data_IF_169737125045
#
_entry.id   IF_169737125045
#
_cell.length_a   1.000
_cell.length_b   1.000
_cell.length_c   1.000
_cell.angle_alpha   90.00
_cell.angle_beta   90.00
_cell.angle_gamma   90.00
#
_symmetry.space_group_name_H-M   'P 1'
#
loop_
_entity.id
_entity.type
_entity.pdbx_description
1 polymer ?
#
# COMPACT_ATOMS: atom_id res chain seq x y z
N UNK A 1 0.25 -23.13 -6.51
CA UNK A 1 0.33 -21.77 -5.92
C UNK A 1 -0.45 -21.33 -7.36
N UNK A 2 -1.42 -20.75 -6.90
CA UNK A 2 -2.04 -19.72 -8.03
C UNK A 2 -1.18 -18.46 -7.97
N UNK A 3 -0.76 -17.59 -9.02
CA UNK A 3 0.09 -16.12 -9.06
C UNK A 3 -0.53 -15.15 -10.01
N UNK A 4 -0.94 -14.39 -9.71
CA UNK A 4 -1.75 -13.18 -10.24
C UNK A 4 -0.16 -12.72 -11.58
N UNK A 5 0.96 -12.69 -11.58
CA UNK A 5 1.78 -12.44 -12.82
C UNK A 5 1.37 -12.75 -14.45
N UNK A 6 1.02 -11.99 -14.66
CA UNK A 6 1.07 -12.12 -15.87
C UNK A 6 -1.03 -11.66 -16.39
N UNK A 7 -1.77 -11.51 -15.21
CA UNK A 7 -3.02 -11.40 -15.38
C UNK A 7 -3.12 -9.70 -14.89
N UNK A 8 -4.30 -9.35 -14.99
CA UNK A 8 -4.84 -8.32 -14.85
C UNK A 8 -5.35 -7.76 -13.36
N UNK A 9 -4.08 -7.01 -12.61
CA UNK A 9 -4.63 -6.88 -11.41
C UNK A 9 -5.88 -6.64 -10.99
N UNK A 10 -6.76 -7.29 -9.80
CA UNK A 10 -7.89 -7.17 -9.61
C UNK A 10 -8.20 -5.41 -9.14
N UNK A 11 -9.32 -5.00 -9.47
CA UNK A 11 -9.86 -3.78 -8.93
C UNK A 11 -10.42 -3.83 -7.77
N UNK A 12 -10.27 -2.79 -6.49
CA UNK A 12 -10.84 -2.18 -5.42
C UNK A 12 -10.45 -1.28 -4.78
N UNK A 13 -11.56 -0.51 -3.99
CA UNK A 13 -11.78 0.42 -3.45
C UNK A 13 -11.52 0.62 -1.60
N UNK A 14 -10.95 1.33 -1.28
CA UNK A 14 -10.16 0.97 0.38
C UNK A 14 -10.15 2.76 1.00
N UNK A 15 -10.32 2.71 2.05
CA UNK A 15 -10.12 4.03 2.72
C UNK A 15 -8.39 4.43 3.13
N UNK A 16 -8.40 5.52 2.67
CA UNK A 16 -6.82 6.07 2.96
C UNK A 16 -7.37 6.56 4.65
N UNK A 17 -5.78 6.96 4.65
CA UNK A 17 -5.29 7.42 6.29
C UNK A 17 -6.04 8.92 6.47
N UNK A 18 -6.35 9.76 5.35
CA UNK A 18 -6.96 10.44 5.64
C UNK A 18 -8.24 10.41 5.89
N UNK A 19 -9.14 8.93 5.38
CA UNK A 19 -10.64 8.91 5.49
C UNK A 19 -11.33 8.87 4.29
N UNK A 20 -10.45 9.37 3.14
CA UNK A 20 -10.90 9.45 1.53
C UNK A 20 -11.39 8.43 1.21
N UNK A 21 -12.12 8.06 -0.09
CA UNK A 21 -12.30 6.33 -0.94
C UNK A 21 -11.35 6.47 -1.59
N UNK A 22 -10.54 5.35 -1.83
CA UNK A 22 -9.17 5.11 -2.79
C UNK A 22 -9.84 4.36 -3.89
N UNK A 23 -10.32 4.16 -5.50
CA UNK A 23 -9.86 3.56 -6.13
C UNK A 23 -8.72 3.37 -7.29
N UNK A 24 -8.69 1.82 -6.97
CA UNK A 24 -7.06 1.46 -7.92
C UNK A 24 -7.37 1.60 -9.33
N UNK A 25 -8.68 1.91 -9.85
CA UNK A 25 -9.03 2.37 -10.95
C UNK A 25 -8.90 3.79 -11.22
N UNK A 26 -8.37 4.55 -10.38
CA UNK A 26 -8.09 6.37 -10.74
C UNK A 26 -6.34 5.80 -11.07
N UNK A 27 -5.59 4.70 -11.14
CA UNK A 27 -4.88 4.68 -11.28
C UNK A 27 -4.25 4.36 -12.58
N UNK A 28 -5.13 4.25 -13.05
CA UNK A 28 -5.19 3.20 -14.50
C UNK A 28 -4.52 3.94 -15.69
N UNK A 29 -3.22 3.12 -16.11
CA UNK A 29 -2.21 3.64 -17.03
C UNK A 29 -1.07 3.74 -16.16
N UNK A 30 -1.19 4.31 -15.37
CA UNK A 30 0.19 4.17 -14.56
C UNK A 30 0.78 3.06 -13.63
N UNK A 31 2.22 2.86 -13.71
CA UNK A 31 3.13 1.88 -13.03
C UNK A 31 2.70 2.33 -11.51
N UNK A 32 2.27 1.04 -11.02
CA UNK A 32 1.70 1.09 -9.40
C UNK A 32 3.19 -0.02 -8.33
N UNK A 33 3.17 0.35 -7.67
CA UNK A 33 3.86 -0.08 -6.67
C UNK A 33 3.12 -0.74 -5.11
N UNK A 34 2.30 -1.78 -4.92
CA UNK A 34 1.32 -1.92 -4.24
C UNK A 34 2.24 -2.94 -3.18
N UNK A 35 2.65 -2.47 -2.14
CA UNK A 35 3.13 -3.20 -0.66
C UNK A 35 2.34 -3.59 0.54
N UNK A 36 2.25 -4.69 0.70
CA UNK A 36 1.28 -5.35 1.96
C UNK A 36 2.38 -5.77 3.09
N UNK A 37 1.72 -4.57 4.49
CA UNK A 37 2.47 -4.96 5.50
C UNK A 37 2.19 -5.42 6.69
N UNK A 38 2.52 -6.32 7.33
CA UNK A 38 1.78 -7.13 8.15
C UNK A 38 0.89 -6.25 9.79
N UNK A 39 1.76 -4.80 9.71
CA UNK A 39 0.91 -3.67 11.49
C UNK A 39 1.88 -2.10 11.08
N UNK A 40 1.21 -1.41 11.42
CA UNK A 40 1.96 -0.28 11.54
C UNK A 40 2.65 -0.24 12.83
N UNK A 41 3.65 0.16 12.88
CA UNK A 41 4.38 0.40 13.79
C UNK A 41 5.79 -0.77 14.63
N UNK A 42 5.76 -1.75 13.74
CA UNK A 42 6.57 -2.83 13.46
C UNK A 42 7.48 -2.37 12.80
N UNK A 43 8.75 -2.84 13.83
CA UNK A 43 10.22 -2.47 13.09
C UNK A 43 10.54 -2.40 11.86
N UNK A 44 9.71 -4.20 11.59
CA UNK A 44 9.89 -4.38 10.02
C UNK A 44 9.51 -3.19 9.04
N UNK A 45 8.39 -2.94 9.41
CA UNK A 45 7.38 -2.35 8.09
C UNK A 45 7.77 -1.27 8.38
N UNK A 46 8.26 0.04 9.69
CA UNK A 46 8.91 0.93 9.79
C UNK A 46 9.95 0.82 8.71
N UNK A 47 11.20 -0.01 8.76
CA UNK A 47 12.13 -0.17 7.50
C UNK A 47 11.86 0.22 6.33
N UNK A 48 10.61 -1.23 6.01
CA UNK A 48 9.89 -0.99 4.59
C UNK A 48 9.74 0.23 4.02
N UNK A 49 8.30 0.70 5.10
CA UNK A 49 8.29 2.11 4.97
C UNK A 49 9.03 3.13 4.06
N UNK A 50 10.20 3.39 5.36
CA UNK A 50 11.19 4.48 5.01
C UNK A 50 12.09 4.07 3.83
N UNK A 51 12.62 2.58 3.32
CA UNK A 51 13.05 2.49 2.00
C UNK A 51 12.17 2.58 0.83
N UNK A 52 11.16 2.80 1.25
CA UNK A 52 10.19 3.43 0.17
C UNK A 52 10.11 5.16 0.18
N UNK A 53 10.29 5.38 1.09
CA UNK A 53 10.56 6.89 1.21
C UNK A 53 11.24 7.14 0.68
N UNK A 54 12.68 7.20 1.13
CA UNK A 54 13.88 6.99 0.78
C UNK A 54 13.90 7.22 -1.02
N UNK A 55 13.54 6.41 -1.29
CA UNK A 55 12.92 6.11 -3.08
C UNK A 55 12.02 7.26 -3.59
N UNK A 56 11.08 7.57 -3.13
CA UNK A 56 9.99 8.28 -4.04
C UNK A 56 10.46 9.27 -4.78
N UNK A 57 11.23 9.75 -4.35
CA UNK A 57 11.28 11.23 -5.70
C UNK A 57 11.99 10.08 -6.68
N UNK A 58 12.87 9.53 -6.96
CA UNK A 58 13.21 8.40 -7.91
C UNK A 58 12.17 7.85 -8.48
N UNK A 59 11.18 7.26 -7.93
CA UNK A 59 9.73 6.62 -8.68
C UNK A 59 9.30 7.72 -9.26
N UNK A 60 9.17 8.63 -8.38
CA UNK A 60 7.83 9.64 -9.28
C UNK A 60 8.51 10.49 -10.21
N UNK A 61 10.35 10.33 -10.34
CA UNK A 61 10.86 11.34 -11.14
C UNK A 61 11.12 10.02 -12.67
N UNK A 62 10.38 8.84 -12.55
CA UNK A 62 10.27 8.42 -14.08
C UNK A 62 9.32 8.56 -14.79
N UNK A 63 9.34 8.27 -16.30
CA UNK A 63 8.78 8.51 -17.40
C UNK A 63 7.62 7.33 -17.67
N UNK A 64 6.47 6.64 -17.65
CA UNK A 64 5.57 7.30 -16.56
C UNK A 64 6.32 7.23 -15.43
N UNK A 65 5.66 8.06 -14.97
CA UNK A 65 5.92 7.57 -13.48
C UNK A 65 5.14 6.83 -11.80
N UNK A 66 5.76 6.21 -11.38
CA UNK A 66 5.63 5.14 -10.53
C UNK A 66 4.96 5.49 -9.36
N UNK A 67 3.37 5.03 -8.95
CA UNK A 67 2.80 5.31 -7.76
C UNK A 67 3.25 4.06 -6.38
N UNK A 68 3.46 4.80 -5.33
CA UNK A 68 3.70 3.74 -4.34
C UNK A 68 2.44 3.98 -3.46
N UNK A 69 2.21 2.86 -3.08
CA UNK A 69 0.59 2.11 -1.63
C UNK A 69 1.28 1.00 -0.99
N UNK A 70 0.56 1.82 0.12
CA UNK A 70 0.60 0.70 1.30
C UNK A 70 -0.49 0.13 1.77
N UNK A 71 -0.25 -0.69 1.97
CA UNK A 71 -1.87 -1.75 2.18
C UNK A 71 -1.34 -2.50 4.02
N UNK A 72 -2.75 -2.43 4.66
CA UNK A 72 -2.10 -3.47 5.34
C UNK A 72 -3.78 -3.31 6.62
N UNK A 73 -4.13 -3.87 7.44
CA UNK A 73 -4.82 -4.62 8.46
C UNK A 73 -5.77 -2.95 9.47
N UNK A 74 -4.63 -2.30 9.64
CA UNK A 74 -4.38 -1.10 10.47
C UNK A 74 -5.78 -0.29 10.42
N UNK A 75 -6.07 0.22 11.44
CA UNK A 75 -7.53 1.10 10.98
C UNK A 75 -7.04 2.61 10.08
N UNK A 76 -7.63 3.09 9.69
CA UNK A 76 -7.58 4.97 9.12
C UNK A 76 -6.89 5.51 10.29
N UNK A 77 -6.93 5.52 10.93
CA UNK A 77 -6.44 6.29 12.38
C UNK A 77 -5.21 5.99 12.79
N UNK A 78 -4.70 4.59 12.64
CA UNK A 78 -3.54 4.11 12.73
C UNK A 78 -2.28 4.39 11.71
N UNK A 79 -2.80 4.30 10.76
CA UNK A 79 -2.06 4.33 9.34
C UNK A 79 -1.87 6.37 9.26
N UNK A 80 -2.77 6.86 9.87
CA UNK A 80 -2.68 8.20 9.79
C UNK A 80 -1.79 8.40 10.84
N UNK A 81 -1.84 7.64 11.85
CA UNK A 81 -0.29 8.28 12.96
C UNK A 81 0.66 7.59 12.21
N UNK A 82 1.26 6.62 11.69
CA UNK A 82 1.77 5.80 11.36
C UNK A 82 2.40 7.15 9.92
N UNK A 83 1.39 7.47 8.88
CA UNK A 83 1.82 8.36 8.42
C UNK A 83 2.20 9.70 8.67
N UNK A 84 2.36 10.47 9.40
CA UNK A 84 2.54 11.59 9.93
C UNK A 84 4.27 11.34 11.12
N UNK A 85 3.84 10.11 11.90
CA UNK A 85 5.01 9.86 12.53
C UNK A 85 6.54 9.59 11.77
N UNK A 86 6.24 8.95 10.61
CA UNK A 86 7.42 8.65 9.43
C UNK A 86 7.39 10.26 8.63
N UNK A 87 6.52 10.75 8.28
CA UNK A 87 6.19 11.59 7.32
C UNK A 87 6.65 11.15 5.81
N UNK A 88 5.89 9.99 5.70
CA UNK A 88 5.48 9.22 4.71
C UNK A 88 5.01 10.22 3.40
N UNK A 89 5.63 9.96 2.14
CA UNK A 89 4.75 11.01 1.04
C UNK A 89 3.77 9.75 -0.14
N UNK A 90 3.68 8.75 0.41
CA UNK A 90 2.69 8.01 -0.46
C UNK A 90 1.25 7.74 0.31
N UNK A 91 -0.02 6.79 -0.54
CA UNK A 91 -0.97 6.80 0.19
C UNK A 91 -0.97 5.47 1.09
N UNK A 92 -1.75 5.60 1.78
CA UNK A 92 -1.67 4.38 2.82
C UNK A 92 -3.05 4.20 2.63
N UNK A 93 -3.57 2.90 2.81
CA UNK A 93 -4.77 2.36 2.39
C UNK A 93 -5.13 0.85 3.53
N UNK A 94 -6.42 1.48 4.11
CA UNK A 94 -7.01 0.18 5.44
C UNK A 94 -7.57 -0.77 4.82
N UNK A 95 -7.13 -2.14 4.97
CA UNK A 95 -7.94 -3.02 4.49
C UNK A 95 -8.31 -4.16 5.63
N UNK A 96 -9.16 -3.59 6.76
CA UNK A 96 -9.40 -4.57 7.96
C UNK A 96 -10.00 -5.84 8.27
N UNK A 97 -10.48 -5.62 6.73
CA UNK A 97 -11.02 -7.93 6.85
C UNK A 97 -10.12 -8.48 5.99
N UNK A 98 -8.73 -7.42 5.10
CA UNK A 98 -7.85 -8.44 4.83
C UNK A 98 -8.61 -8.92 3.03
N UNK A 99 -9.58 -8.27 2.89
CA UNK A 99 -10.34 -8.34 1.60
C UNK A 99 -9.76 -8.18 0.31
N UNK A 100 -8.51 -7.13 0.79
CA UNK A 100 -7.67 -6.81 -0.87
C UNK A 100 -6.58 -7.68 -0.88
N UNK A 101 -5.73 -7.65 0.13
CA UNK A 101 -4.92 -9.32 0.49
C UNK A 101 -5.23 -10.05 0.18
N UNK A 102 -6.68 -10.63 0.46
CA UNK A 102 -6.92 -12.00 0.05
C UNK A 102 -7.12 -12.17 -1.82
N UNK A 103 -7.86 -11.22 -2.18
CA UNK A 103 -7.80 -10.97 -3.72
C UNK A 103 -6.38 -11.06 -4.54
N UNK A 104 -5.35 -10.28 -4.04
CA UNK A 104 -3.96 -10.51 -4.37
C UNK A 104 -3.29 -11.24 -3.65
N UNK A 105 -3.71 -12.67 -3.50
CA UNK A 105 -3.07 -14.03 -2.85
C UNK A 105 -1.84 -13.51 -2.21
N UNK A 106 -1.69 -12.17 -1.47
CA UNK A 106 -1.13 -12.39 -0.23
C UNK A 106 -1.53 -13.19 1.12
N UNK A 107 -0.04 -14.51 1.67
CA UNK A 107 -0.29 -15.27 2.72
C UNK A 107 -0.83 -14.40 3.50
N UNK A 108 -1.37 -15.46 4.88
CA UNK A 108 -1.62 -14.64 6.41
C UNK A 108 -0.21 -14.52 6.87
N UNK A 109 0.34 -13.71 7.79
CA UNK A 109 1.66 -13.35 8.08
C UNK A 109 1.43 -13.53 9.73
N UNK A 110 1.92 -14.92 10.09
CA UNK A 110 1.74 -15.88 11.58
C UNK A 110 2.83 -15.24 12.47
N UNK A 111 3.64 -14.15 12.24
CA UNK A 111 4.77 -14.21 13.29
C UNK A 111 4.36 -12.54 13.97
#
# INVERSE_FOLDING_TARGET
>A
MSSLVGQTAPDFNLRTSEGDEFYMSSLEGNWKVIFFYAKAGSPTCKRGCLNFKEQYDLFKSLDPPVEIIGVSQDSIQQHNEFKIELDLPFTLLSDPDRKVAEMYKVPVHLG
#
